data_IF_493504744575
#
_entry.id   IF_493504744575
#
_cell.length_a   1.000
_cell.length_b   1.000
_cell.length_c   1.000
_cell.angle_alpha   90.00
_cell.angle_beta   90.00
_cell.angle_gamma   90.00
#
_symmetry.space_group_name_H-M   'P 1'
#
loop_
_entity.id
_entity.type
_entity.pdbx_description
1 polymer ?
#
# COMPACT_ATOMS: atom_id res chain seq x y z
N UNK A 1 13.51 15.48 22.03
CA UNK A 1 11.99 14.47 21.60
C UNK A 1 11.39 14.91 21.15
N UNK A 2 10.99 15.23 19.84
CA UNK A 2 9.84 15.47 19.18
C UNK A 2 9.25 14.41 19.14
N UNK A 3 7.99 14.62 20.12
CA UNK A 3 6.57 14.09 19.89
C UNK A 3 6.39 14.43 18.57
N UNK A 4 6.74 13.42 17.34
CA UNK A 4 5.98 13.26 15.90
C UNK A 4 4.23 13.08 16.55
N UNK A 5 3.74 14.39 16.43
CA UNK A 5 2.12 13.97 16.04
C UNK A 5 2.30 13.16 14.45
N UNK A 6 1.57 11.76 15.05
CA UNK A 6 1.42 11.25 13.74
C UNK A 6 0.11 11.88 13.46
N UNK A 7 0.44 12.78 12.79
CA UNK A 7 -0.75 13.48 11.67
C UNK A 7 -0.80 12.41 10.88
N UNK A 8 -2.23 12.27 11.11
CA UNK A 8 -3.26 11.08 10.02
C UNK A 8 -3.31 11.74 8.85
N UNK A 9 -2.67 11.61 7.77
CA UNK A 9 -2.31 12.41 6.97
C UNK A 9 -3.57 11.82 5.55
N UNK A 10 -4.48 11.07 5.89
CA UNK A 10 -5.78 11.12 5.54
C UNK A 10 -6.75 10.86 6.72
N UNK A 11 -7.81 11.86 6.43
CA UNK A 11 -8.73 11.92 7.48
C UNK A 11 -10.17 11.00 7.07
N UNK A 12 -10.54 10.54 5.85
CA UNK A 12 -11.38 9.87 4.89
C UNK A 12 -11.19 9.02 5.20
N UNK A 13 -12.17 7.95 5.51
CA UNK A 13 -12.45 6.45 5.93
C UNK A 13 -13.93 6.34 5.17
N UNK A 14 -13.17 5.17 4.05
CA UNK A 14 -14.22 4.76 3.04
C UNK A 14 -15.09 3.91 4.04
N UNK A 15 -16.27 4.23 3.03
CA UNK A 15 -18.15 3.65 3.37
C UNK A 15 -18.53 3.54 1.61
N UNK A 16 -19.77 3.59 2.03
CA UNK A 16 -20.25 2.56 0.72
C UNK A 16 -20.43 3.84 -0.27
N UNK A 17 -20.22 5.04 0.21
CA UNK A 17 -20.80 6.23 -0.25
C UNK A 17 -19.70 7.56 -0.65
N UNK A 18 -18.59 7.12 -0.39
CA UNK A 18 -17.50 8.58 -0.45
C UNK A 18 -16.38 7.69 -1.39
N UNK A 19 -16.23 7.04 -1.83
CA UNK A 19 -15.34 6.05 -2.84
C UNK A 19 -14.55 7.39 -3.57
N UNK A 20 -15.09 7.56 -4.38
CA UNK A 20 -14.56 8.94 -4.96
C UNK A 20 -12.95 10.31 -4.11
N UNK A 21 -14.22 10.53 -2.97
CA UNK A 21 -13.36 11.66 -2.07
C UNK A 21 -12.16 10.94 -1.30
N UNK A 22 -12.74 9.37 -1.22
CA UNK A 22 -11.43 8.29 -0.59
C UNK A 22 -10.36 7.72 -1.56
N UNK A 23 -10.54 7.81 -2.70
CA UNK A 23 -9.82 7.37 -3.92
C UNK A 23 -8.93 8.74 -3.94
N UNK A 24 -9.08 9.43 -4.29
CA UNK A 24 -8.34 10.79 -4.42
C UNK A 24 -7.61 11.19 -3.35
N UNK A 25 -7.60 11.41 -1.91
CA UNK A 25 -7.04 11.27 -0.76
C UNK A 25 -5.78 10.26 -0.65
N UNK A 26 -6.32 8.83 -0.72
CA UNK A 26 -5.49 8.02 -0.54
C UNK A 26 -4.45 8.05 -1.68
N UNK A 27 -4.95 8.21 -2.84
CA UNK A 27 -4.01 8.39 -4.22
C UNK A 27 -3.18 9.44 -4.45
N UNK A 28 -3.35 10.65 -3.54
CA UNK A 28 -2.67 11.42 -2.82
C UNK A 28 -1.36 11.36 -2.19
N UNK A 29 -1.94 10.73 -1.09
CA UNK A 29 -0.77 10.29 -0.01
C UNK A 29 -0.27 9.29 -0.51
N UNK A 30 -0.36 8.19 -1.45
CA UNK A 30 0.37 7.18 -1.95
C UNK A 30 1.47 7.65 -3.18
N UNK A 31 1.09 8.89 -3.66
CA UNK A 31 1.61 9.81 -4.54
C UNK A 31 2.84 10.50 -4.50
N UNK A 32 2.93 11.02 -2.92
CA UNK A 32 3.49 11.39 -1.96
C UNK A 32 4.61 10.82 -1.64
N UNK A 33 4.37 9.52 -1.34
CA UNK A 33 5.46 8.37 -0.83
C UNK A 33 6.07 7.71 -1.93
N UNK A 34 5.82 7.78 -3.08
CA UNK A 34 5.81 7.37 -4.24
C UNK A 34 6.18 5.63 -4.17
N UNK A 35 4.45 5.20 -3.28
CA UNK A 35 3.89 4.08 -3.32
C UNK A 35 2.76 3.49 -4.29
N UNK A 36 2.16 4.78 -5.28
CA UNK A 36 1.13 4.92 -6.18
C UNK A 36 1.31 3.59 -7.10
N UNK A 37 2.49 3.80 -7.69
CA UNK A 37 2.88 2.57 -8.73
C UNK A 37 2.98 0.89 -8.24
N UNK A 38 2.65 1.24 -6.91
CA UNK A 38 2.30 -0.57 -6.68
C UNK A 38 0.69 -0.72 -7.16
N UNK A 39 -0.04 0.13 -6.75
CA UNK A 39 -1.32 0.11 -6.84
C UNK A 39 -2.19 -0.08 -8.00
N UNK A 40 -1.72 0.83 -9.27
CA UNK A 40 -1.03 1.04 -10.99
C UNK A 40 -0.58 -1.14 -11.16
N UNK A 41 0.13 -1.43 -10.62
CA UNK A 41 0.83 -2.65 -10.74
C UNK A 41 2.00 -2.36 -11.47
N UNK A 42 2.60 -1.03 -12.02
CA UNK A 42 3.49 -0.48 -13.33
C UNK A 42 4.94 -1.37 -11.87
N UNK A 43 4.91 -1.22 -10.75
CA UNK A 43 5.71 -1.82 -9.66
C UNK A 43 5.51 -3.31 -9.77
N UNK A 44 5.95 -4.15 -10.22
CA UNK A 44 5.27 -5.56 -10.31
C UNK A 44 6.75 -6.09 -9.28
N UNK A 45 6.14 -7.27 -8.81
CA UNK A 45 6.39 -8.35 -7.86
C UNK A 45 7.87 -8.91 -8.75
N UNK A 46 8.83 -8.83 -7.85
CA UNK A 46 10.37 -9.09 -8.59
C UNK A 46 10.66 -10.74 -9.04
N UNK A 47 10.90 -11.06 -9.98
CA UNK A 47 11.32 -12.52 -10.64
C UNK A 47 12.80 -12.53 -10.18
N UNK A 48 13.18 -13.55 -9.96
CA UNK A 48 14.90 -14.00 -9.88
C UNK A 48 15.55 -14.32 -11.24
N UNK A 49 16.58 -12.92 -11.08
CA UNK A 49 17.24 -13.14 -12.48
C UNK A 49 18.62 -14.29 -12.78
N UNK A 50 18.72 -14.55 -13.97
CA UNK A 50 19.82 -15.52 -14.22
C UNK A 50 21.19 -15.39 -13.68
N UNK A 51 21.65 -14.12 -13.41
CA UNK A 51 22.75 -13.93 -12.47
C UNK A 51 22.95 -13.13 -11.35
N UNK A 52 21.56 -13.05 -10.51
CA UNK A 52 21.57 -12.44 -9.48
C UNK A 52 21.53 -13.79 -7.70
N UNK A 53 21.86 -13.44 -7.28
CA UNK A 53 22.04 -14.25 -5.97
C UNK A 53 21.11 -14.49 -5.48
N UNK A 54 20.72 -15.79 -4.64
CA UNK A 54 19.72 -15.81 -3.50
C UNK A 54 19.30 -14.97 -2.94
N UNK A 55 20.21 -14.28 -2.20
CA UNK A 55 20.02 -13.14 -0.97
C UNK A 55 19.45 -12.23 -1.72
N UNK A 56 20.54 -11.19 -2.72
CA UNK A 56 19.90 -10.43 -3.54
C UNK A 56 18.50 -10.26 -4.17
N UNK A 57 17.77 -11.40 -4.89
CA UNK A 57 16.81 -11.63 -5.09
C UNK A 57 15.69 -11.20 -3.64
N UNK A 58 16.23 -11.94 -2.49
CA UNK A 58 15.13 -11.97 -1.36
C UNK A 58 15.31 -10.47 -0.80
N UNK A 59 16.23 -9.96 -0.96
CA UNK A 59 16.45 -8.45 -0.28
C UNK A 59 15.50 -7.65 -0.92
N UNK A 60 15.29 -7.89 -2.43
CA UNK A 60 14.37 -7.16 -3.24
C UNK A 60 12.90 -8.06 -3.41
N UNK A 61 12.46 -8.64 -2.67
CA UNK A 61 11.25 -9.67 -2.92
C UNK A 61 10.88 -9.07 -1.56
N UNK A 62 11.23 -9.07 -0.19
CA UNK A 62 11.11 -8.28 0.99
C UNK A 62 10.84 -6.69 0.93
N UNK A 63 11.58 -6.08 0.29
CA UNK A 63 11.37 -4.61 -0.10
C UNK A 63 10.65 -4.12 -0.79
N UNK A 64 9.96 -5.07 -1.66
CA UNK A 64 8.55 -4.85 -2.49
C UNK A 64 7.49 -5.30 -1.57
N UNK A 65 7.95 -6.29 -0.85
CA UNK A 65 6.51 -7.26 -0.12
C UNK A 65 6.29 -6.47 1.14
N UNK A 66 7.36 -5.71 1.40
CA UNK A 66 7.09 -4.40 3.05
C UNK A 66 6.46 -3.71 2.46
N UNK A 67 6.68 -2.74 1.15
CA UNK A 67 5.81 -1.92 0.27
C UNK A 67 4.10 -2.31 -0.08
N UNK A 68 4.28 -2.73 -0.23
CA UNK A 68 3.15 -3.75 -0.72
C UNK A 68 2.50 -3.60 0.45
N UNK A 69 2.47 -4.48 1.86
CA UNK A 69 1.82 -5.02 2.42
C UNK A 69 1.29 -3.32 3.26
N UNK A 70 2.38 -2.60 3.08
CA UNK A 70 2.11 -1.29 4.22
C UNK A 70 1.47 -0.54 3.24
N UNK A 71 0.81 -0.54 2.12
CA UNK A 71 -0.34 -0.08 1.32
C UNK A 71 -1.63 -0.45 1.60
N UNK A 72 -1.44 -1.98 1.57
CA UNK A 72 -2.67 -2.79 2.04
C UNK A 72 -3.12 -2.23 3.51
N UNK A 73 -2.10 -2.40 4.09
CA UNK A 73 -2.38 -1.49 5.71
C UNK A 73 -2.70 -0.46 6.10
N UNK A 74 -2.55 0.36 4.66
CA UNK A 74 -3.20 1.83 4.89
C UNK A 74 -4.70 2.00 4.44
N UNK A 75 -4.74 1.29 3.49
CA UNK A 75 -6.45 0.78 2.91
C UNK A 75 -6.85 0.22 4.05
N UNK A 76 -6.66 -0.72 4.33
CA UNK A 76 -7.54 -1.17 5.78
C UNK A 76 -7.84 -0.06 7.06
N UNK A 77 -6.83 0.81 7.34
CA UNK A 77 -6.80 1.43 8.16
C UNK A 77 -7.77 3.06 7.93
N UNK A 78 -8.03 2.64 6.91
CA UNK A 78 -9.05 4.31 6.17
C UNK A 78 -9.92 3.96 5.61
N UNK A 79 -10.39 2.72 6.21
CA UNK A 79 -11.64 2.10 5.41
C UNK A 79 -12.84 1.51 6.85
N UNK A 80 -13.67 1.40 6.78
CA UNK A 80 -15.37 1.31 7.83
C UNK A 80 -14.66 -0.78 8.12
N UNK A 81 -15.58 -0.98 9.12
CA UNK A 81 -14.54 -2.61 9.55
C UNK A 81 -15.14 -3.41 8.21
N UNK A 82 -16.59 -3.14 7.94
CA UNK A 82 -16.74 -4.13 6.73
C UNK A 82 -16.24 -4.01 5.67
N UNK A 83 -15.21 -2.99 5.43
CA UNK A 83 -14.76 -2.87 3.62
C UNK A 83 -13.39 -3.29 4.50
N UNK A 84 -12.79 -3.18 5.37
CA UNK A 84 -11.24 -3.63 5.60
C UNK A 84 -11.38 -5.28 5.81
N UNK A 85 -12.06 -5.81 6.03
CA UNK A 85 -12.13 -7.32 6.14
C UNK A 85 -11.77 -7.79 4.33
N UNK A 86 -12.46 -7.08 3.72
CA UNK A 86 -12.04 -7.33 1.91
C UNK A 86 -10.63 -7.28 1.50
N UNK A 87 -10.51 -5.77 1.82
CA UNK A 87 -8.65 -5.74 2.05
C UNK A 87 -7.51 -7.07 2.47
N UNK A 88 -8.15 -7.69 3.07
CA UNK A 88 -7.15 -8.92 3.44
C UNK A 88 -6.99 -10.08 3.05
N UNK A 89 -7.88 -10.23 1.95
CA UNK A 89 -7.86 -11.39 0.76
C UNK A 89 -7.00 -11.12 -0.24
N UNK A 90 -6.72 -9.82 -0.36
CA UNK A 90 -5.60 -9.74 -1.65
C UNK A 90 -4.21 -9.56 -1.39
N UNK A 91 -3.47 -10.58 -2.23
CA UNK A 91 -2.55 -10.98 -2.11
C UNK A 91 -1.16 -9.73 -2.30
N UNK A 92 -1.79 -8.59 -3.30
CA UNK A 92 -1.32 -7.31 -3.52
C UNK A 92 -2.24 -6.18 -3.64
N UNK A 93 -1.68 -4.95 -3.58
CA UNK A 93 -1.90 -3.51 -3.45
C UNK A 93 -2.76 -3.06 -5.14
N UNK A 94 -2.45 -3.81 -5.81
CA UNK A 94 -2.95 -3.74 -7.01
C UNK A 94 -4.43 -4.57 -7.36
N UNK A 95 -4.90 -5.54 -6.72
CA UNK A 95 -6.05 -6.32 -6.62
C UNK A 95 -7.19 -5.72 -5.79
#
# INVERSE_FOLDING_TARGET
MEKSEVTRPITIILDSSNYDQWAEAISGFLKGRRLWRYVTGDKKCPTKSANETDEAYADRLEEWDSKNHQIITWFRNTSTQSIHLQFGRFENAKE
#
